data_IF_004832184428
#
_entry.id   IF_004832184428
#
_cell.length_a   1.000
_cell.length_b   1.000
_cell.length_c   1.000
_cell.angle_alpha   90.00
_cell.angle_beta   90.00
_cell.angle_gamma   90.00
#
_symmetry.space_group_name_H-M   'P 1'
#
loop_
_entity.id
_entity.type
_entity.pdbx_description
1 polymer ?
#
# COMPACT_ATOMS: atom_id res chain seq x y z
N UNK A 1 23.33 -28.36 24.79
CA UNK A 1 24.52 -27.82 24.05
C UNK A 1 24.15 -26.13 23.92
N UNK A 2 25.20 -25.25 24.31
CA UNK A 2 25.35 -24.00 24.14
C UNK A 2 26.51 -23.28 23.28
N UNK A 3 25.45 -22.64 21.91
CA UNK A 3 26.30 -22.32 20.64
C UNK A 3 26.54 -20.79 20.64
N UNK A 4 27.56 -20.40 20.92
CA UNK A 4 28.06 -18.81 20.74
C UNK A 4 28.53 -18.72 19.33
N UNK A 5 27.76 -17.96 18.68
CA UNK A 5 27.92 -17.41 17.46
C UNK A 5 28.47 -15.73 17.51
N UNK A 6 29.47 -15.94 17.03
CA UNK A 6 30.37 -15.02 16.30
C UNK A 6 29.72 -14.23 14.74
N UNK A 7 30.16 -13.18 14.75
CA UNK A 7 29.38 -12.48 12.99
C UNK A 7 29.01 -11.25 13.35
N UNK A 8 28.62 -10.91 12.17
CA UNK A 8 28.45 -9.69 11.97
C UNK A 8 26.49 -10.12 12.11
N UNK A 9 25.49 -9.31 13.06
CA UNK A 9 23.97 -9.24 12.70
C UNK A 9 23.70 -10.01 11.91
N UNK A 10 23.86 -10.00 10.48
CA UNK A 10 23.24 -10.32 9.07
C UNK A 10 23.96 -11.79 9.33
N UNK A 11 25.02 -11.77 9.80
CA UNK A 11 25.36 -13.57 9.45
C UNK A 11 24.44 -14.54 10.75
N UNK A 12 24.08 -13.64 12.09
CA UNK A 12 24.06 -14.26 13.37
C UNK A 12 22.18 -14.52 12.95
N UNK A 13 21.43 -13.76 11.90
CA UNK A 13 20.22 -13.81 11.15
C UNK A 13 19.83 -15.14 10.35
N UNK A 14 21.31 -15.28 9.36
CA UNK A 14 21.20 -16.22 8.41
C UNK A 14 21.39 -17.50 9.48
N UNK A 15 22.50 -17.35 9.91
CA UNK A 15 22.15 -18.66 11.38
C UNK A 15 21.32 -19.27 11.97
N UNK A 16 20.71 -18.68 12.22
CA UNK A 16 19.21 -18.56 13.08
C UNK A 16 17.82 -19.20 11.97
N UNK A 17 18.52 -18.69 11.62
CA UNK A 17 17.09 -18.86 9.92
C UNK A 17 17.42 -20.56 9.63
N UNK A 18 19.05 -21.06 9.39
CA UNK A 18 19.20 -22.38 9.02
C UNK A 18 18.73 -23.39 9.96
N UNK A 19 19.13 -23.15 11.37
CA UNK A 19 18.77 -24.07 12.78
C UNK A 19 17.56 -23.90 12.66
N UNK A 20 16.37 -23.12 12.40
CA UNK A 20 15.02 -23.10 12.49
C UNK A 20 14.60 -24.04 11.71
N UNK A 21 14.91 -24.41 11.07
CA UNK A 21 14.47 -25.66 9.91
C UNK A 21 14.09 -26.98 10.55
N UNK A 22 14.30 -26.91 11.21
CA UNK A 22 14.33 -28.28 12.11
C UNK A 22 13.35 -28.02 13.29
N UNK A 23 12.30 -27.00 13.46
CA UNK A 23 11.73 -27.17 14.77
C UNK A 23 10.54 -26.29 14.03
N UNK A 24 9.80 -25.68 14.86
CA UNK A 24 8.54 -24.50 15.13
C UNK A 24 9.21 -23.57 14.22
N UNK A 25 8.49 -22.98 13.48
CA UNK A 25 9.44 -21.90 12.63
C UNK A 25 9.32 -20.40 13.31
N UNK A 26 10.25 -19.87 13.74
CA UNK A 26 9.86 -18.96 14.33
C UNK A 26 9.73 -17.33 13.16
N UNK A 27 8.64 -16.73 13.58
CA UNK A 27 8.43 -15.58 12.57
C UNK A 27 9.79 -14.69 12.75
N UNK A 28 9.89 -13.54 11.33
CA UNK A 28 11.31 -12.81 11.02
C UNK A 28 11.45 -12.07 12.55
N UNK A 29 10.15 -11.57 13.29
CA UNK A 29 10.43 -10.68 14.46
C UNK A 29 10.85 -11.36 15.49
N UNK A 30 10.33 -12.58 15.78
CA UNK A 30 11.00 -13.42 16.42
C UNK A 30 12.97 -13.51 16.33
N UNK A 31 13.14 -13.75 15.39
CA UNK A 31 13.95 -14.14 15.13
C UNK A 31 15.05 -12.51 15.29
N UNK A 32 14.55 -11.43 14.92
CA UNK A 32 14.72 -9.91 15.14
C UNK A 32 15.16 -10.00 16.69
N UNK A 33 13.99 -10.17 17.12
CA UNK A 33 14.22 -9.74 18.66
C UNK A 33 15.65 -11.02 19.48
N UNK A 34 15.66 -11.80 18.94
CA UNK A 34 16.87 -12.60 19.18
C UNK A 34 17.92 -12.14 19.25
N UNK A 35 17.97 -11.39 18.02
CA UNK A 35 19.54 -10.83 17.68
C UNK A 35 19.52 -9.15 18.42
N UNK A 36 18.54 -8.68 18.06
CA UNK A 36 18.51 -7.14 18.99
C UNK A 36 17.96 -7.18 20.34
N UNK A 37 18.42 -7.98 21.04
CA UNK A 37 17.66 -7.89 22.60
C UNK A 37 18.34 -7.14 23.04
N UNK A 38 17.50 -6.27 24.23
CA UNK A 38 18.24 -4.72 25.07
C UNK A 38 16.90 -4.16 25.79
N UNK A 39 17.54 -3.49 26.52
CA UNK A 39 16.55 -2.18 27.00
C UNK A 39 15.26 -2.10 26.33
N UNK A 40 16.20 -1.21 24.66
CA UNK A 40 14.87 -0.81 24.22
C UNK A 40 13.47 -1.84 23.37
N UNK A 41 14.13 -2.84 23.17
CA UNK A 41 13.46 -3.87 22.56
C UNK A 41 12.92 -4.57 23.94
N UNK A 42 12.73 -4.71 25.02
CA UNK A 42 12.04 -4.73 26.12
C UNK A 42 11.11 -3.73 26.42
N UNK A 43 11.59 -2.90 26.30
CA UNK A 43 10.12 -1.43 26.31
C UNK A 43 9.22 -1.41 25.27
N UNK A 44 10.15 -1.59 23.87
CA UNK A 44 9.26 -1.40 22.93
C UNK A 44 8.09 -2.41 22.95
N UNK A 45 8.36 -4.14 23.37
CA UNK A 45 7.86 -5.38 23.54
C UNK A 45 6.57 -4.73 24.43
N UNK A 46 6.96 -3.91 25.90
CA UNK A 46 6.19 -3.68 26.58
C UNK A 46 4.34 -3.04 25.80
N UNK A 47 5.13 -2.14 25.47
CA UNK A 47 4.44 -1.10 24.39
C UNK A 47 3.27 -1.97 23.46
N UNK A 48 3.82 -3.18 22.68
CA UNK A 48 3.35 -3.31 20.88
C UNK A 48 2.96 -4.80 21.57
N UNK A 49 3.65 -5.62 22.64
CA UNK A 49 3.80 -6.68 22.07
C UNK A 49 3.12 -7.65 23.35
N UNK A 50 2.03 -7.31 24.09
CA UNK A 50 1.19 -7.33 24.72
C UNK A 50 -0.45 -7.81 24.77
N UNK A 51 -1.04 -8.58 25.51
CA UNK A 51 -2.63 -8.04 25.60
C UNK A 51 -3.08 -7.20 26.04
N UNK A 52 -3.93 -6.42 24.89
CA UNK A 52 -4.39 -5.37 25.66
C UNK A 52 -3.45 -4.35 26.15
N UNK A 53 -2.31 -4.23 25.16
CA UNK A 53 -1.10 -3.21 25.56
C UNK A 53 -1.96 -1.74 24.67
N UNK A 54 -0.88 -1.30 25.50
CA UNK A 54 -1.40 0.85 24.37
C UNK A 54 -1.48 0.81 22.98
N UNK A 55 -0.53 0.10 22.16
CA UNK A 55 -0.43 0.00 20.75
C UNK A 55 -1.81 -0.63 20.47
N UNK A 56 -2.59 -1.88 20.96
CA UNK A 56 -3.70 -2.49 20.23
C UNK A 56 -4.89 -1.26 20.81
N UNK A 57 -4.58 -0.45 22.29
CA UNK A 57 -5.79 0.01 22.48
C UNK A 57 -5.97 1.33 21.83
N UNK A 58 -4.99 1.60 21.12
CA UNK A 58 -5.02 3.17 20.58
C UNK A 58 -5.26 2.79 19.01
N UNK A 59 -4.62 1.46 18.30
CA UNK A 59 -4.74 1.21 17.17
C UNK A 59 -5.23 0.05 16.08
N UNK A 60 -6.12 -0.86 17.40
CA UNK A 60 -7.14 -1.95 16.96
C UNK A 60 -7.81 -1.84 15.50
N UNK A 61 -8.36 -0.78 15.76
CA UNK A 61 -9.30 0.11 14.79
C UNK A 61 -8.46 -0.09 13.02
N UNK A 62 -7.41 0.63 13.00
CA UNK A 62 -6.65 0.80 11.94
C UNK A 62 -5.44 -0.34 11.40
N UNK A 63 -5.24 -1.49 12.29
CA UNK A 63 -4.19 -2.52 12.40
C UNK A 63 -4.76 -3.65 12.10
N UNK A 64 -4.09 -4.50 11.02
CA UNK A 64 -3.98 -6.13 11.56
C UNK A 64 -3.67 -7.12 12.32
N UNK A 65 -3.24 -8.43 12.27
CA UNK A 65 -2.86 -8.88 13.12
C UNK A 65 -2.72 -8.62 14.67
N UNK A 66 -2.12 -9.52 15.13
CA UNK A 66 -2.09 -9.80 16.86
C UNK A 66 -0.72 -9.19 17.51
N UNK A 67 -1.15 -8.47 18.52
CA UNK A 67 -0.22 -8.19 19.54
C UNK A 67 0.85 -8.99 19.84
N UNK A 68 0.06 -10.23 20.61
CA UNK A 68 1.19 -11.11 21.04
C UNK A 68 2.25 -12.02 20.07
N UNK A 69 1.50 -12.01 18.69
CA UNK A 69 2.61 -12.73 17.87
C UNK A 69 3.63 -11.72 17.22
N UNK A 70 3.20 -10.23 17.62
CA UNK A 70 4.09 -9.11 17.33
C UNK A 70 3.75 -8.56 16.19
N UNK A 71 3.07 -8.73 15.54
CA UNK A 71 2.49 -7.67 14.45
C UNK A 71 2.13 -6.88 14.21
N UNK A 72 1.96 -6.27 15.34
CA UNK A 72 2.28 -4.41 15.50
C UNK A 72 3.34 -4.20 15.47
N UNK A 73 4.44 -4.62 16.48
CA UNK A 73 5.70 -4.18 16.32
C UNK A 73 6.27 -4.20 15.26
N UNK A 74 6.27 -5.41 14.46
CA UNK A 74 6.43 -5.94 13.19
C UNK A 74 6.16 -4.54 11.83
N UNK A 75 5.06 -4.21 12.11
CA UNK A 75 4.30 -3.57 11.05
C UNK A 75 4.93 -1.45 11.40
N UNK A 76 5.38 -1.43 12.61
CA UNK A 76 5.51 -0.04 13.13
C UNK A 76 7.12 -0.05 12.88
N UNK A 77 7.54 -1.11 13.06
CA UNK A 77 9.37 -1.06 13.01
C UNK A 77 9.51 -1.25 10.84
N UNK A 78 8.35 -1.33 10.56
CA UNK A 78 8.88 -1.61 9.10
C UNK A 78 8.37 -0.07 8.52
N UNK A 79 7.57 0.93 8.91
CA UNK A 79 6.88 1.79 8.90
C UNK A 79 7.99 3.07 9.51
N UNK A 80 8.23 2.84 10.64
CA UNK A 80 9.66 3.69 10.76
C UNK A 80 11.10 3.61 10.13
N UNK A 81 11.29 2.45 9.59
CA UNK A 81 12.55 2.27 9.08
C UNK A 81 12.30 2.40 6.98
N UNK A 82 11.55 2.42 7.21
CA UNK A 82 10.85 3.04 5.72
C UNK A 82 11.25 4.47 5.74
N UNK A 83 10.75 5.56 6.61
CA UNK A 83 11.06 6.40 6.82
C UNK A 83 12.05 7.19 6.83
N UNK A 84 12.94 6.29 7.23
CA UNK A 84 14.68 6.90 7.56
C UNK A 84 15.53 5.86 6.65
N UNK A 85 14.85 5.70 5.50
CA UNK A 85 15.47 4.87 4.48
C UNK A 85 16.22 3.90 4.89
N UNK A 86 15.86 2.78 5.58
CA UNK A 86 16.48 1.54 6.39
C UNK A 86 15.63 0.58 6.09
N UNK A 87 16.43 -0.71 6.62
CA UNK A 87 15.89 -2.00 6.49
C UNK A 87 15.78 -1.97 8.17
N UNK A 88 14.75 -2.77 8.95
CA UNK A 88 14.23 -3.33 10.30
C UNK A 88 15.73 -3.48 10.92
N UNK A 89 16.32 -4.46 10.49
CA UNK A 89 17.43 -4.90 10.86
C UNK A 89 18.58 -3.70 11.23
N UNK A 90 18.84 -2.74 10.35
CA UNK A 90 19.44 -1.97 10.77
C UNK A 90 19.17 -0.67 11.81
N UNK A 91 17.80 -0.47 11.51
CA UNK A 91 16.61 0.44 12.35
C UNK A 91 17.08 -0.24 13.88
N UNK A 92 16.56 -1.47 14.00
CA UNK A 92 17.30 -2.22 15.44
C UNK A 92 18.30 -2.22 16.47
N UNK A 93 19.27 -2.27 15.24
CA UNK A 93 21.02 -2.53 15.37
C UNK A 93 20.83 -1.03 15.92
N UNK A 94 20.96 0.12 15.52
CA UNK A 94 21.35 1.55 15.97
C UNK A 94 20.67 1.46 17.14
N UNK A 95 19.67 1.37 17.45
CA UNK A 95 18.66 1.51 18.75
C UNK A 95 18.93 0.52 19.95
N UNK A 96 19.66 -0.85 19.72
CA UNK A 96 19.57 -2.01 20.00
C UNK A 96 19.84 -1.19 21.84
N UNK A 97 20.85 -0.73 21.92
CA UNK A 97 21.63 0.07 23.08
C UNK A 97 21.42 1.13 23.70
N UNK A 98 19.92 1.46 23.53
CA UNK A 98 18.84 2.76 23.89
C UNK A 98 18.23 2.22 25.26
N UNK A 99 17.91 2.62 25.85
CA UNK A 99 17.04 2.53 27.11
C UNK A 99 15.58 2.33 26.74
N UNK A 100 15.08 2.93 26.23
CA UNK A 100 13.47 3.27 25.98
C UNK A 100 13.26 3.37 24.34
N UNK A 101 12.39 3.03 24.21
CA UNK A 101 11.58 2.97 22.71
C UNK A 101 10.91 3.96 22.53
N UNK A 102 10.92 5.38 23.33
CA UNK A 102 10.16 6.20 23.46
C UNK A 102 9.61 7.13 21.59
N UNK A 103 10.77 7.14 21.01
CA UNK A 103 10.83 7.45 19.66
C UNK A 103 9.35 6.83 18.74
N UNK A 104 9.80 5.44 18.93
CA UNK A 104 9.15 4.40 18.14
C UNK A 104 7.63 4.43 18.68
N UNK A 105 7.40 4.75 20.10
CA UNK A 105 5.98 4.65 20.33
C UNK A 105 5.22 6.12 20.22
N UNK A 106 6.09 7.47 19.91
CA UNK A 106 5.65 8.53 19.53
C UNK A 106 5.19 8.45 18.13
N UNK A 107 6.46 7.89 17.09
CA UNK A 107 5.81 8.11 16.14
C UNK A 107 4.86 7.28 15.59
N UNK A 108 4.08 6.16 16.35
CA UNK A 108 3.17 5.32 16.02
C UNK A 108 2.07 5.59 16.38
N UNK A 109 1.92 6.93 17.66
CA UNK A 109 0.87 7.83 18.10
C UNK A 109 0.59 8.71 17.35
N UNK A 110 1.85 9.12 16.18
CA UNK A 110 1.12 10.50 15.72
C UNK A 110 0.95 9.94 14.52
N UNK A 111 1.28 8.58 14.27
CA UNK A 111 0.29 7.84 13.11
C UNK A 111 -0.86 7.91 13.17
N UNK A 112 -0.96 7.25 14.19
CA UNK A 112 -2.90 7.15 14.34
C UNK A 112 -3.64 8.23 15.08
N UNK A 113 -3.05 9.39 15.63
CA UNK A 113 -3.60 10.80 15.15
C UNK A 113 -3.93 11.91 14.47
N UNK A 114 -2.91 11.30 13.48
CA UNK A 114 -2.91 12.11 11.63
C UNK A 114 -3.97 11.35 11.28
N UNK A 115 -4.65 9.66 11.53
CA UNK A 115 -5.46 9.21 10.71
C UNK A 115 -6.76 10.01 11.32
N UNK A 116 -6.86 9.63 12.69
CA UNK A 116 -8.16 10.37 13.20
C UNK A 116 -8.43 11.51 12.51
N UNK A 117 -7.39 12.62 12.28
CA UNK A 117 -7.91 14.17 12.32
C UNK A 117 -8.01 14.06 11.18
N UNK A 118 -7.29 13.34 9.69
CA UNK A 118 -6.81 13.61 8.74
C UNK A 118 -8.72 12.92 8.12
N UNK A 119 -9.16 11.84 8.92
CA UNK A 119 -10.54 10.88 8.31
C UNK A 119 -11.15 10.53 9.87
N UNK A 120 -11.89 11.84 10.02
CA UNK A 120 -12.75 11.77 11.05
C UNK A 120 -13.48 10.15 11.01
N UNK A 121 -14.30 10.08 10.03
CA UNK A 121 -15.29 9.14 10.15
C UNK A 121 -14.65 8.24 9.90
N UNK A 122 -14.76 6.49 10.60
CA UNK A 122 -14.30 5.37 10.90
C UNK A 122 -15.19 4.30 9.95
N UNK A 123 -14.34 3.98 8.95
CA UNK A 123 -15.08 2.78 8.08
C UNK A 123 -13.89 1.47 8.27
N UNK A 124 -14.36 0.31 9.07
CA UNK A 124 -13.89 -0.62 9.32
C UNK A 124 -13.15 -1.35 8.04
N UNK A 125 -14.18 -2.06 7.02
CA UNK A 125 -13.94 -2.64 6.11
C UNK A 125 -12.96 -1.96 5.25
N UNK A 126 -12.72 -0.60 4.99
CA UNK A 126 -11.79 0.40 3.93
C UNK A 126 -10.53 0.79 4.76
N UNK A 127 -10.79 0.93 6.19
CA UNK A 127 -9.09 1.19 6.78
C UNK A 127 -8.80 0.54 7.44
N UNK A 128 -9.18 -0.55 8.08
CA UNK A 128 -8.33 -1.91 8.79
C UNK A 128 -7.43 -2.37 8.05
N UNK A 129 -6.32 -2.39 8.54
CA UNK A 129 -4.66 -2.76 7.39
C UNK A 129 -4.49 -2.47 6.37
N UNK A 130 -4.83 -1.23 6.31
CA UNK A 130 -3.87 0.00 5.20
C UNK A 130 -2.83 -0.02 5.55
N UNK A 131 -1.95 0.66 4.87
CA UNK A 131 -0.41 0.83 5.48
C UNK A 131 -0.26 2.37 6.19
N UNK A 132 -0.60 2.53 6.79
CA UNK A 132 -0.98 3.97 7.74
C UNK A 132 0.65 4.55 7.69
N UNK A 133 1.50 4.06 8.43
CA UNK A 133 2.46 4.43 8.57
C UNK A 133 3.31 4.48 7.36
N UNK A 134 3.06 4.30 6.35
CA UNK A 134 3.86 4.47 4.82
C UNK A 134 2.80 5.78 3.96
N UNK A 135 1.59 5.41 4.30
CA UNK A 135 0.61 6.61 3.83
C UNK A 135 1.10 8.27 4.68
N UNK A 136 1.61 8.02 5.97
CA UNK A 136 2.11 8.95 6.77
C UNK A 136 3.31 9.86 6.53
N UNK A 137 4.20 8.68 6.41
CA UNK A 137 5.63 9.15 5.86
C UNK A 137 5.46 10.08 4.58
N UNK A 138 4.63 8.98 3.70
CA UNK A 138 4.45 10.37 2.44
C UNK A 138 3.71 11.76 2.65
N UNK A 139 2.51 11.56 3.14
CA UNK A 139 1.43 12.78 2.80
C UNK A 139 1.12 13.28 4.73
N UNK A 140 1.82 13.09 5.51
CA UNK A 140 1.54 13.99 6.63
C UNK A 140 2.08 15.30 6.75
N UNK A 141 2.86 15.77 5.86
CA UNK A 141 3.74 17.31 5.52
C UNK A 141 2.22 17.84 4.77
N UNK A 142 1.45 17.23 4.17
CA UNK A 142 0.50 18.00 3.34
C UNK A 142 -0.99 18.53 4.33
N UNK A 143 -1.72 19.56 3.89
CA UNK A 143 -2.80 19.97 4.35
C UNK A 143 -3.94 19.48 3.77
N UNK A 144 -5.15 18.92 4.61
CA UNK A 144 -6.70 18.54 4.30
C UNK A 144 -7.43 18.99 5.02
N UNK A 145 -8.49 18.99 4.01
CA UNK A 145 -9.89 19.27 4.84
C UNK A 145 -10.29 18.43 5.23
N UNK A 146 -10.64 17.58 6.23
CA UNK A 146 -11.25 16.51 6.39
C UNK A 146 -12.92 16.42 5.71
N UNK A 147 -13.80 17.75 5.63
CA UNK A 147 -15.05 17.33 5.24
C UNK A 147 -15.03 17.32 3.36
N UNK A 148 -13.90 17.80 2.83
CA UNK A 148 -13.70 17.54 1.55
C UNK A 148 -13.36 16.32 0.73
N UNK A 149 -12.18 15.75 1.91
CA UNK A 149 -12.21 14.14 2.03
C UNK A 149 -13.41 13.50 2.13
N UNK A 150 -14.08 13.60 3.06
CA UNK A 150 -15.37 13.28 3.35
C UNK A 150 -16.14 12.77 2.16
N UNK A 151 -16.41 13.75 1.27
CA UNK A 151 -17.71 14.42 0.41
C UNK A 151 -17.01 13.29 -0.42
N UNK A 152 -15.29 13.44 -1.07
CA UNK A 152 -14.96 12.81 -2.09
C UNK A 152 -14.81 10.98 -1.74
N UNK A 153 -14.35 10.90 -0.74
CA UNK A 153 -14.92 9.36 -0.25
C UNK A 153 -16.10 8.80 -0.58
N UNK A 154 -17.23 9.54 -0.02
CA UNK A 154 -18.70 9.27 -0.08
C UNK A 154 -18.77 9.07 -1.78
N UNK A 155 -18.18 9.59 -3.25
CA UNK A 155 -18.34 10.22 -4.10
C UNK A 155 -17.98 8.61 -4.81
N UNK A 156 -16.31 8.40 -3.83
CA UNK A 156 -15.93 7.24 -4.79
C UNK A 156 -16.50 6.19 -4.75
N UNK A 157 -17.07 5.88 -3.62
CA UNK A 157 -17.49 4.75 -2.80
C UNK A 157 -19.24 4.31 -3.93
N UNK A 158 -19.33 5.59 -4.57
CA UNK A 158 -20.57 5.20 -5.17
C UNK A 158 -20.34 4.93 -6.98
N UNK A 159 -18.92 5.12 -7.26
CA UNK A 159 -18.09 4.89 -8.55
C UNK A 159 -18.12 3.43 -8.76
N UNK A 160 -18.69 2.52 -9.98
CA UNK A 160 -18.62 1.16 -9.68
C UNK A 160 -17.67 0.62 -10.86
N UNK A 161 -16.44 1.49 -11.16
CA UNK A 161 -15.71 1.26 -11.86
C UNK A 161 -14.20 1.48 -10.84
N UNK A 162 -14.65 1.53 -9.24
CA UNK A 162 -13.51 1.90 -8.80
C UNK A 162 -13.41 -0.06 -7.97
N UNK A 163 -12.92 -1.06 -8.59
CA UNK A 163 -12.81 -2.17 -7.90
C UNK A 163 -11.68 -2.14 -6.63
N UNK A 164 -10.94 -1.62 -6.16
CA UNK A 164 -9.70 -1.44 -4.80
C UNK A 164 -10.95 -0.43 -4.01
N UNK A 165 -11.86 -0.44 -3.42
CA UNK A 165 -11.93 0.66 -2.65
C UNK A 165 -11.06 1.40 -1.29
N UNK A 166 -10.37 0.40 -0.91
CA UNK A 166 -9.29 0.41 0.14
C UNK A 166 -8.28 1.70 -0.62
N UNK A 167 -8.15 1.64 -1.80
CA UNK A 167 -7.23 2.56 -2.44
C UNK A 167 -7.49 3.77 -2.58
N UNK A 168 -8.86 4.19 -2.13
CA UNK A 168 -9.40 5.29 -2.18
C UNK A 168 -8.65 6.68 -0.97
N UNK A 169 -8.25 5.88 -0.26
CA UNK A 169 -7.53 6.59 0.98
C UNK A 169 -5.80 7.07 0.35
N UNK A 170 -5.05 6.14 -0.47
CA UNK A 170 -4.31 6.59 -0.86
C UNK A 170 -4.35 7.59 -1.88
N UNK A 171 -5.21 7.67 -3.48
CA UNK A 171 -5.62 8.06 -4.36
C UNK A 171 -5.73 9.54 -3.79
N UNK A 172 -6.74 9.74 -2.31
CA UNK A 172 -7.21 11.51 -2.03
C UNK A 172 -5.89 11.76 -1.33
N UNK A 173 -4.67 10.97 -0.58
CA UNK A 173 -3.68 11.52 0.08
C UNK A 173 -2.90 11.85 -0.94
N UNK A 174 -3.23 11.28 -2.27
CA UNK A 174 -1.74 12.01 -3.14
C UNK A 174 -2.33 12.55 -4.46
N UNK A 175 -3.03 13.38 -3.89
CA UNK A 175 -3.41 14.93 -4.43
C UNK A 175 -4.78 14.42 -5.70
N UNK A 176 -4.98 12.69 -5.35
CA UNK A 176 -5.20 12.07 -7.07
C UNK A 176 -5.30 12.10 -7.98
N UNK A 177 -3.33 11.63 -8.03
CA UNK A 177 -2.68 11.73 -8.83
C UNK A 177 -2.17 10.16 -8.57
N UNK A 178 -2.61 9.01 -7.53
CA UNK A 178 -2.19 7.57 -8.01
C UNK A 178 -3.27 7.36 -8.17
N UNK A 179 -4.44 7.39 -9.26
CA UNK A 179 -5.38 6.30 -10.35
C UNK A 179 -4.98 5.10 -9.89
N UNK A 180 -3.16 4.11 -9.96
CA UNK A 180 -3.52 3.16 -10.00
C UNK A 180 -4.07 2.38 -8.40
N UNK A 181 -4.26 3.22 -7.49
CA UNK A 181 -4.43 2.80 -6.17
C UNK A 181 -5.42 1.84 -6.41
N UNK A 182 -6.88 2.85 -7.28
CA UNK A 182 -8.21 1.93 -7.03
C UNK A 182 -8.35 1.30 -7.89
N UNK A 183 -7.30 0.68 -8.37
CA UNK A 183 -7.75 -0.29 -9.83
C UNK A 183 -9.41 -0.20 -10.48
N UNK A 184 -8.96 0.43 -11.62
CA UNK A 184 -9.93 1.08 -11.95
C UNK A 184 -10.53 -0.32 -12.74
N UNK A 185 -11.63 -0.43 -13.36
CA UNK A 185 -12.69 -1.88 -14.11
C UNK A 185 -11.87 -1.78 -15.57
N UNK A 186 -11.59 -2.84 -15.71
CA UNK A 186 -10.80 -3.02 -17.12
C UNK A 186 -12.10 -3.13 -17.83
N UNK A 187 -12.27 -3.08 -19.33
CA UNK A 187 -12.95 -3.35 -20.12
C UNK A 187 -12.82 -5.37 -20.57
N UNK A 188 -14.41 -5.91 -20.18
CA UNK A 188 -14.04 -7.31 -20.72
C UNK A 188 -13.55 -7.89 -22.09
N UNK A 189 -13.63 -8.70 -22.13
CA UNK A 189 -13.05 -9.56 -23.73
C UNK A 189 -14.21 -9.34 -24.84
N UNK A 190 -15.34 -9.80 -24.41
CA UNK A 190 -16.65 -8.78 -24.85
C UNK A 190 -16.45 -7.24 -25.01
N UNK A 191 -16.44 -6.59 -24.37
CA UNK A 191 -16.67 -5.03 -24.35
C UNK A 191 -15.27 -4.62 -25.49
N UNK A 192 -14.11 -5.51 -25.25
CA UNK A 192 -13.10 -5.40 -26.30
C UNK A 192 -13.33 -5.81 -27.45
N UNK A 193 -14.21 -7.18 -27.56
CA UNK A 193 -14.86 -7.58 -29.18
C UNK A 193 -15.92 -6.45 -29.97
N UNK A 194 -16.36 -5.95 -28.93
CA UNK A 194 -17.90 -4.97 -29.31
C UNK A 194 -17.33 -4.22 -29.86
N UNK A 195 -15.80 -3.57 -29.03
CA UNK A 195 -15.64 -1.94 -29.84
C UNK A 195 -14.55 -2.16 -31.00
N UNK A 196 -13.79 -3.03 -31.26
CA UNK A 196 -12.79 -3.90 -32.21
C UNK A 196 -13.66 -4.29 -33.50
N UNK A 197 -15.03 -4.45 -33.61
CA UNK A 197 -16.14 -5.01 -34.62
C UNK A 197 -16.67 -3.22 -34.83
N UNK A 198 -16.90 -2.61 -34.02
CA UNK A 198 -17.55 -1.34 -34.29
C UNK A 198 -16.70 -0.64 -34.92
N UNK A 199 -14.91 -0.57 -34.60
CA UNK A 199 -14.28 -0.17 -35.91
C UNK A 199 -13.72 -0.79 -36.42
N UNK A 200 -13.99 -1.68 -37.05
CA UNK A 200 -13.56 -2.60 -38.30
C UNK A 200 -11.93 -2.97 -38.00
N UNK A 201 -11.47 -3.23 -36.74
CA UNK A 201 -10.47 -3.24 -36.41
C UNK A 201 -9.14 -2.42 -36.68
N UNK A 202 -9.46 -1.27 -36.99
CA UNK A 202 -9.20 0.43 -37.04
C UNK A 202 -8.88 1.04 -36.22
N UNK A 203 -7.53 1.47 -35.20
CA UNK A 203 -7.73 2.44 -34.83
C UNK A 203 -7.74 3.50 -35.18
N UNK A 204 -8.90 4.39 -34.17
CA UNK A 204 -9.35 5.83 -34.63
C UNK A 204 -7.93 6.78 -34.67
N UNK A 205 -7.43 6.78 -33.57
CA UNK A 205 -5.83 7.94 -34.00
C UNK A 205 -5.24 7.18 -35.83
N UNK A 206 -4.82 6.18 -36.18
CA UNK A 206 -4.21 5.75 -37.65
C UNK A 206 -5.57 6.39 -37.93
N UNK A 207 -6.25 6.26 -38.36
CA UNK A 207 -7.24 6.75 -39.05
C UNK A 207 -7.35 8.30 -39.02
N UNK A 208 -7.26 9.16 -38.28
CA UNK A 208 -7.50 10.76 -38.27
C UNK A 208 -5.74 11.06 -39.01
N UNK A 209 -4.71 9.93 -38.84
CA UNK A 209 -3.69 10.40 -39.47
C UNK A 209 -3.32 10.21 -41.27
N UNK A 210 -4.73 9.53 -41.96
CA UNK A 210 -5.09 9.33 -43.14
C UNK A 210 -4.29 7.52 -43.01
N UNK A 211 -4.09 6.92 -42.17
CA UNK A 211 -4.03 5.56 -41.95
C UNK A 211 -4.88 4.51 -42.11
N UNK A 212 -5.42 4.06 -43.02
CA UNK A 212 -6.32 3.18 -43.36
C UNK A 212 -6.13 1.26 -42.70
N UNK A 213 -5.58 1.29 -41.57
CA UNK A 213 -4.26 0.01 -41.54
C UNK A 213 -5.62 -0.52 -40.21
N UNK A 214 -6.03 -1.85 -40.99
CA UNK A 214 -6.85 -3.04 -40.11
C UNK A 214 -5.65 -4.03 -39.28
N UNK A 215 -6.16 -3.76 -38.06
CA UNK A 215 -5.34 -4.52 -37.18
C UNK A 215 -5.50 -5.55 -36.54
N UNK A 216 -4.72 -6.52 -36.18
CA UNK A 216 -5.31 -7.77 -35.72
C UNK A 216 -5.82 -7.48 -34.34
N UNK A 217 -6.93 -7.88 -33.79
CA UNK A 217 -7.40 -7.96 -32.25
C UNK A 217 -6.83 -8.08 -31.20
N UNK A 218 -5.51 -8.79 -31.55
CA UNK A 218 -4.53 -9.58 -30.35
C UNK A 218 -3.82 -7.98 -30.33
N UNK A 219 -3.54 -7.41 -31.17
CA UNK A 219 -2.78 -6.28 -31.32
C UNK A 219 -3.12 -4.54 -31.03
N UNK A 220 -4.51 -5.23 -30.99
CA UNK A 220 -4.96 -3.39 -29.84
C UNK A 220 -5.48 -3.67 -27.96
N UNK A 221 -5.06 -2.46 -27.68
CA UNK A 221 -5.54 -2.48 -26.92
C UNK A 221 -6.72 -1.71 -26.15
N UNK A 222 -7.51 -2.10 -25.32
CA UNK A 222 -8.69 -1.21 -25.09
C UNK A 222 -8.63 0.09 -24.35
N UNK A 223 -9.24 1.57 -24.58
CA UNK A 223 -8.76 2.37 -23.37
C UNK A 223 -10.14 3.19 -23.50
N UNK A 224 -10.03 4.25 -22.68
CA UNK A 224 -11.00 5.17 -22.38
C UNK A 224 -10.57 6.29 -23.42
N UNK A 225 -11.89 6.68 -24.01
CA UNK A 225 -11.83 8.11 -24.74
C UNK A 225 -11.96 9.21 -24.05
N UNK A 226 -12.58 9.49 -22.72
CA UNK A 226 -11.93 10.64 -22.02
C UNK A 226 -11.62 9.69 -20.70
N UNK A 227 -10.47 9.82 -19.88
CA UNK A 227 -10.30 9.04 -18.82
C UNK A 227 -11.20 8.98 -17.75
N UNK A 228 -10.80 8.57 -16.63
CA UNK A 228 -11.32 7.85 -15.96
C UNK A 228 -11.26 8.61 -14.78
N UNK A 229 -10.27 9.72 -14.52
CA UNK A 229 -9.74 10.93 -13.90
C UNK A 229 -10.62 11.81 -14.47
N UNK A 230 -11.04 12.58 -15.77
CA UNK A 230 -11.95 13.47 -16.33
C UNK A 230 -12.90 12.86 -16.65
N UNK A 231 -13.68 11.79 -15.66
CA UNK A 231 -15.27 11.45 -15.47
C UNK A 231 -15.73 10.76 -16.92
N UNK A 232 -14.79 9.80 -17.26
CA UNK A 232 -15.10 9.23 -18.06
C UNK A 232 -15.25 7.51 -17.21
N UNK A 233 -16.37 6.89 -17.82
CA UNK A 233 -16.66 5.83 -17.06
C UNK A 233 -16.26 4.92 -17.68
N UNK A 234 -15.95 3.49 -17.27
CA UNK A 234 -15.68 2.54 -18.47
C UNK A 234 -16.99 1.59 -18.93
N UNK A 235 -17.50 1.81 -19.87
CA UNK A 235 -18.61 1.90 -20.67
C UNK A 235 -18.26 1.83 -22.33
N UNK A 236 -19.06 0.82 -23.24
CA UNK A 236 -19.12 0.82 -24.53
C UNK A 236 -19.04 2.19 -25.29
N UNK A 237 -19.58 2.95 -24.75
CA UNK A 237 -19.54 4.34 -25.56
C UNK A 237 -17.84 5.01 -25.51
N UNK A 238 -17.49 5.44 -24.13
CA UNK A 238 -16.45 5.71 -23.87
C UNK A 238 -14.84 5.09 -23.99
N UNK A 239 -15.40 3.70 -24.62
CA UNK A 239 -14.49 2.77 -24.93
C UNK A 239 -13.73 2.99 -26.30
N UNK A 240 -12.52 3.05 -26.48
CA UNK A 240 -12.22 2.59 -28.15
C UNK A 240 -11.08 1.30 -27.91
N UNK A 241 -11.01 0.59 -29.29
CA UNK A 241 -9.79 -0.39 -29.35
C UNK A 241 -8.55 1.02 -30.48
N UNK A 242 -7.24 0.94 -29.57
CA UNK A 242 -5.81 1.64 -30.01
C UNK A 242 -5.12 0.62 -30.09
N UNK A 243 -4.46 0.62 -31.59
CA UNK A 243 -3.33 0.15 -31.69
C UNK A 243 -1.59 0.64 -30.77
N UNK A 244 -0.67 -0.30 -30.19
CA UNK A 244 -0.23 -0.44 -29.68
C UNK A 244 0.73 0.83 -29.06
N UNK A 245 0.49 1.37 -30.56
CA UNK A 245 1.59 2.61 -30.48
C UNK A 245 0.87 4.02 -29.93
N UNK A 246 0.02 4.07 -30.42
CA UNK A 246 -1.14 5.10 -30.06
C UNK A 246 -2.02 5.20 -28.50
N UNK A 247 -1.58 3.34 -27.99
CA UNK A 247 -1.86 3.44 -26.41
C UNK A 247 -0.83 3.92 -25.93
N UNK A 248 -0.02 3.71 -25.82
CA UNK A 248 1.66 4.09 -25.59
C UNK A 248 1.37 5.44 -24.89
N UNK A 249 1.24 6.51 -26.56
CA UNK A 249 1.49 7.64 -26.55
C UNK A 249 0.59 8.48 -25.40
N UNK A 250 -0.72 8.16 -25.89
CA UNK A 250 -2.27 8.51 -25.23
C UNK A 250 -1.53 7.76 -23.52
N UNK A 251 -1.09 7.01 -22.92
CA UNK A 251 -0.63 7.02 -21.31
C UNK A 251 0.65 7.98 -20.97
N UNK A 252 1.24 8.84 -21.40
CA UNK A 252 2.04 9.45 -21.66
C UNK A 252 1.59 10.68 -21.30
N UNK A 253 0.47 11.12 -21.62
CA UNK A 253 0.04 12.49 -21.88
C UNK A 253 -1.43 12.51 -20.55
#
# INVERSE_FOLDING_TARGET
MIYICKGTDTEKLDWFKIINIAGEKLTEQELRNAIYTGEWLSDAKKYFSKNQCIAYKIGEKYMNGSTIRQDYLQSVLSWVSAKENKTIEQYMAERQHDTHATPLKQYFKSVIDWIEFTFPKYRAKLMKGLNWGILYNEYSSNVYDPNELESEINRLLQDDDITRQKGIYEYLLSGKTNEKALSIRAFTDNEKMTMYERQKGICPMCKAEGKDIIWAFEDMHADHKIPWCKGGHTTLDNGQMLCREHNLEKSDT
#
